data_IF_681708358530
#
_entry.id   IF_681708358530
#
_cell.length_a   1.000
_cell.length_b   1.000
_cell.length_c   1.000
_cell.angle_alpha   90.00
_cell.angle_beta   90.00
_cell.angle_gamma   90.00
#
_symmetry.space_group_name_H-M   'P 1'
#
loop_
_entity.id
_entity.type
_entity.pdbx_description
1 polymer ?
#
# COMPACT_ATOMS: atom_id res chain seq x y z
N UNK A 1 13.53 16.26 1.41
CA UNK A 1 14.72 16.51 1.60
C UNK A 1 16.16 15.97 0.92
N UNK A 2 16.79 17.09 0.57
CA UNK A 2 17.95 17.31 -0.73
C UNK A 2 19.03 15.80 0.43
N UNK A 3 19.07 14.42 0.04
CA UNK A 3 19.37 13.70 0.32
C UNK A 3 20.36 13.19 -0.49
N UNK A 4 21.67 13.87 -0.81
CA UNK A 4 22.56 13.60 -1.78
C UNK A 4 22.91 12.06 -1.89
N UNK A 5 22.78 11.59 -2.82
CA UNK A 5 23.47 10.45 -3.37
C UNK A 5 24.68 9.50 -2.75
N UNK A 6 24.52 8.84 -1.66
CA UNK A 6 25.82 8.41 -1.23
C UNK A 6 25.67 6.98 -1.67
N UNK A 7 26.56 6.10 -2.90
CA UNK A 7 27.20 5.03 -3.42
C UNK A 7 27.56 4.51 -2.20
N UNK A 8 28.37 4.59 -0.94
CA UNK A 8 28.73 3.23 -0.33
C UNK A 8 27.42 2.79 0.69
N UNK A 9 26.33 3.59 0.98
CA UNK A 9 25.40 3.82 1.63
C UNK A 9 24.10 3.24 1.04
N UNK A 10 24.14 2.89 -0.28
CA UNK A 10 22.81 2.48 -1.18
C UNK A 10 23.63 1.18 -1.18
N UNK A 11 24.62 0.72 -1.50
CA UNK A 11 25.26 -0.58 -1.72
C UNK A 11 25.60 -1.40 -0.58
N UNK A 12 25.69 -0.73 0.52
CA UNK A 12 25.11 -1.84 1.97
C UNK A 12 24.17 -1.73 2.16
N UNK A 13 22.72 -1.06 1.97
CA UNK A 13 21.71 -1.39 1.97
C UNK A 13 20.98 -2.96 1.06
N UNK A 14 21.59 -2.17 -0.28
CA UNK A 14 21.47 -3.04 -1.58
C UNK A 14 22.03 -4.78 -0.88
N UNK A 15 23.06 -4.77 -0.56
CA UNK A 15 23.97 -5.92 0.00
C UNK A 15 23.22 -7.01 1.18
N UNK A 16 22.62 -5.73 1.84
CA UNK A 16 21.52 -6.07 3.37
C UNK A 16 20.46 -7.08 2.63
N UNK A 17 20.01 -6.37 1.59
CA UNK A 17 18.65 -7.27 0.48
C UNK A 17 18.97 -8.15 0.39
N UNK A 18 19.85 -8.42 -0.64
CA UNK A 18 20.45 -9.63 -1.46
C UNK A 18 20.68 -10.78 -0.10
N UNK A 19 21.11 -10.54 1.07
CA UNK A 19 21.63 -11.54 2.18
C UNK A 19 20.37 -11.69 2.40
N UNK A 20 19.57 -11.03 3.04
CA UNK A 20 17.36 -11.18 3.17
C UNK A 20 17.14 -12.06 2.01
N UNK A 21 17.55 -11.98 0.93
CA UNK A 21 16.67 -13.04 0.31
C UNK A 21 17.30 -14.00 -0.07
N UNK A 22 18.22 -14.42 -0.24
CA UNK A 22 19.03 -15.81 -0.16
C UNK A 22 19.03 -16.48 0.62
N UNK A 23 18.93 -15.93 1.99
CA UNK A 23 19.20 -16.22 3.29
C UNK A 23 18.39 -18.06 3.62
N UNK A 24 17.72 -17.98 2.85
CA UNK A 24 16.63 -19.58 3.09
C UNK A 24 17.56 -21.11 2.04
N UNK A 25 18.01 -20.19 0.90
CA UNK A 25 18.59 -21.48 -0.14
C UNK A 25 20.17 -21.77 0.99
N UNK A 26 20.03 -23.15 0.90
CA UNK A 26 21.12 -23.75 0.97
C UNK A 26 22.41 -23.59 0.14
N UNK A 27 23.22 -23.03 1.31
CA UNK A 27 24.93 -22.92 0.65
C UNK A 27 25.17 -21.73 -0.22
N UNK A 28 23.86 -21.10 -0.34
CA UNK A 28 23.52 -19.62 -1.16
C UNK A 28 24.96 -18.47 -1.08
N UNK A 29 25.60 -18.58 0.44
CA UNK A 29 26.75 -17.82 0.53
C UNK A 29 27.89 -17.68 -0.38
N UNK A 30 27.78 -19.11 -0.73
CA UNK A 30 28.98 -19.78 -1.84
C UNK A 30 28.85 -19.34 -3.52
N UNK A 31 27.82 -18.87 -3.46
CA UNK A 31 27.37 -18.57 -4.84
C UNK A 31 26.99 -16.68 -5.07
N UNK A 32 27.81 -16.09 -3.47
CA UNK A 32 27.65 -14.99 -3.70
C UNK A 32 29.12 -13.81 -4.10
N UNK A 33 29.08 -13.63 -5.78
CA UNK A 33 30.13 -12.80 -6.12
C UNK A 33 30.02 -11.15 -5.91
N UNK A 34 31.14 -10.87 -5.03
CA UNK A 34 31.12 -9.54 -4.86
C UNK A 34 31.78 -8.00 -5.93
N UNK A 35 31.32 -7.35 -6.05
CA UNK A 35 31.30 -6.45 -6.40
C UNK A 35 31.32 -6.73 -8.44
N UNK A 36 29.91 -7.76 -8.52
CA UNK A 36 30.30 -8.32 -9.92
C UNK A 36 29.32 -7.67 -10.55
N UNK A 37 27.94 -6.60 -10.17
CA UNK A 37 27.32 -5.75 -11.16
C UNK A 37 28.12 -5.42 -12.22
N UNK A 38 29.12 -4.56 -11.39
CA UNK A 38 30.25 -3.44 -12.43
C UNK A 38 30.99 -4.53 -13.87
N UNK A 39 31.10 -5.60 -12.79
CA UNK A 39 31.94 -6.20 -14.22
C UNK A 39 30.92 -6.95 -14.97
N UNK A 40 29.89 -7.01 -14.97
CA UNK A 40 28.97 -7.79 -15.93
C UNK A 40 28.63 -6.34 -16.89
N UNK A 41 28.31 -5.01 -16.04
CA UNK A 41 28.04 -4.08 -16.85
C UNK A 41 29.44 -3.80 -17.79
N UNK A 42 30.63 -3.94 -17.44
CA UNK A 42 31.31 -3.74 -18.40
C UNK A 42 31.52 -4.54 -20.07
N UNK A 43 30.84 -6.03 -19.65
CA UNK A 43 30.24 -6.57 -20.35
C UNK A 43 29.60 -6.54 -21.72
N UNK A 44 28.52 -5.83 -21.39
CA UNK A 44 27.31 -5.43 -22.21
C UNK A 44 27.18 -3.35 -22.59
N UNK A 45 28.56 -2.97 -21.52
CA UNK A 45 28.43 -1.26 -21.90
C UNK A 45 30.37 -1.16 -21.82
N UNK A 46 31.18 -1.68 -22.39
CA UNK A 46 32.68 -1.96 -22.44
C UNK A 46 33.14 0.01 -22.68
N UNK A 47 31.89 0.74 -22.78
CA UNK A 47 32.84 2.34 -23.03
C UNK A 47 33.01 2.73 -21.55
N UNK A 48 32.25 2.04 -20.78
CA UNK A 48 32.31 2.38 -19.41
C UNK A 48 33.68 2.16 -19.03
N UNK A 49 34.56 1.33 -19.60
CA UNK A 49 35.90 0.71 -18.75
C UNK A 49 36.91 2.30 -19.51
N UNK A 50 36.32 3.05 -20.30
CA UNK A 50 37.03 4.42 -20.78
C UNK A 50 37.19 5.53 -20.07
N UNK A 51 36.20 5.54 -19.00
CA UNK A 51 36.29 6.73 -18.28
C UNK A 51 37.09 6.99 -17.61
N UNK A 52 37.47 8.33 -17.84
CA UNK A 52 38.18 8.93 -16.55
C UNK A 52 38.00 9.03 -15.63
N UNK A 53 38.77 8.68 -14.46
CA UNK A 53 38.21 8.52 -12.86
C UNK A 53 37.18 7.99 -12.96
N UNK A 54 36.60 7.07 -12.87
CA UNK A 54 35.08 5.96 -12.94
C UNK A 54 35.16 5.86 -11.89
N UNK A 55 35.84 5.76 -10.54
CA UNK A 55 35.37 5.84 -9.03
C UNK A 55 34.85 7.21 -8.70
N UNK A 56 35.34 8.20 -9.49
CA UNK A 56 34.61 9.62 -8.54
C UNK A 56 33.32 9.86 -9.93
N UNK A 57 32.92 8.58 -10.39
CA UNK A 57 31.22 8.84 -10.74
C UNK A 57 30.45 7.85 -9.91
N UNK A 58 29.49 8.73 -9.28
CA UNK A 58 28.64 8.03 -8.12
C UNK A 58 28.14 6.42 -8.44
N UNK A 59 27.52 6.22 -9.62
CA UNK A 59 26.50 5.77 -10.06
C UNK A 59 27.91 4.15 -10.28
N UNK A 60 29.19 4.64 -11.18
CA UNK A 60 30.05 4.10 -11.45
C UNK A 60 30.38 3.19 -10.10
N UNK A 61 30.75 3.98 -8.56
CA UNK A 61 31.18 3.48 -7.67
C UNK A 61 30.18 2.86 -7.23
N UNK A 62 28.98 2.90 -7.05
CA UNK A 62 27.92 1.96 -6.45
C UNK A 62 27.84 0.97 -6.58
N UNK A 63 27.91 0.75 -8.78
CA UNK A 63 27.79 -0.49 -8.98
C UNK A 63 28.85 -0.96 -8.81
N UNK A 64 30.26 -1.07 -8.69
CA UNK A 64 31.62 -1.45 -8.19
C UNK A 64 31.38 -2.57 -6.72
N UNK A 65 30.23 -2.03 -6.00
CA UNK A 65 30.07 -2.53 -4.41
C UNK A 65 28.88 -3.24 -4.33
N UNK A 66 28.47 -3.51 -5.45
CA UNK A 66 27.07 -4.34 -5.49
C UNK A 66 27.51 -5.89 -5.31
N UNK A 67 27.25 -6.91 -4.58
CA UNK A 67 27.19 -8.07 -4.02
C UNK A 67 25.90 -8.57 -4.88
N UNK A 68 26.45 -9.58 -6.17
CA UNK A 68 24.99 -10.54 -6.76
C UNK A 68 24.88 -11.70 -6.52
N UNK A 69 24.23 -12.40 -6.94
CA UNK A 69 23.65 -14.18 -6.38
C UNK A 69 23.57 -14.75 -8.13
N UNK A 70 24.57 -16.07 -7.88
CA UNK A 70 24.38 -16.57 -9.04
C UNK A 70 23.73 -17.67 -8.97
N UNK A 71 22.51 -18.16 -9.30
CA UNK A 71 22.51 -17.46 -10.73
C UNK A 71 21.24 -15.94 -10.76
N UNK A 72 21.52 -15.75 -11.65
CA UNK A 72 21.01 -13.84 -11.83
C UNK A 72 20.00 -13.77 -11.59
N UNK A 73 18.93 -15.03 -11.74
CA UNK A 73 17.51 -14.69 -11.78
C UNK A 73 17.17 -14.41 -9.94
N UNK A 74 17.68 -14.01 -9.43
CA UNK A 74 17.21 -13.68 -7.62
C UNK A 74 16.46 -12.47 -7.88
N UNK A 75 15.14 -12.37 -7.16
CA UNK A 75 14.78 -11.80 -6.69
C UNK A 75 14.95 -11.23 -5.22
N UNK A 76 15.25 -9.71 -5.21
CA UNK A 76 15.32 -9.24 -3.79
C UNK A 76 14.36 -8.86 -3.00
N UNK A 77 13.36 -9.09 -3.65
CA UNK A 77 11.99 -8.36 -2.79
C UNK A 77 11.13 -9.48 -3.43
N UNK A 78 9.69 -9.04 -3.15
CA UNK A 78 8.60 -9.73 -3.83
C UNK A 78 8.18 -8.89 -4.88
N UNK A 79 8.64 -7.54 -4.81
CA UNK A 79 8.47 -6.40 -5.76
C UNK A 79 9.64 -6.50 -6.94
N UNK A 80 10.75 -6.52 -7.03
CA UNK A 80 12.17 -6.51 -7.68
C UNK A 80 13.31 -7.54 -7.79
N UNK A 81 13.42 -7.89 -8.47
CA UNK A 81 15.52 -8.81 -8.86
C UNK A 81 15.96 -7.43 -8.90
N UNK A 82 17.24 -8.78 -8.42
CA UNK A 82 18.58 -7.57 -8.67
C UNK A 82 19.35 -7.10 -9.99
N UNK A 83 20.14 -6.74 -9.79
CA UNK A 83 20.26 -5.60 -11.15
C UNK A 83 20.94 -6.37 -12.07
N UNK A 84 20.44 -6.49 -13.02
CA UNK A 84 20.89 -7.34 -14.18
C UNK A 84 21.25 -6.00 -15.49
N UNK A 85 22.42 -5.80 -15.43
CA UNK A 85 23.11 -4.75 -16.79
C UNK A 85 22.40 -4.90 -17.83
N UNK A 86 22.38 -6.00 -18.24
CA UNK A 86 21.87 -6.50 -19.66
C UNK A 86 20.28 -5.40 -19.76
N UNK A 87 20.08 -5.60 -19.08
CA UNK A 87 18.27 -4.67 -18.53
C UNK A 87 18.46 -3.14 -18.28
N UNK A 88 20.10 -2.59 -18.09
CA UNK A 88 19.57 -1.22 -17.62
C UNK A 88 19.74 -0.09 -19.00
N UNK A 89 19.52 -0.92 -20.43
CA UNK A 89 18.97 0.24 -21.46
C UNK A 89 17.93 -0.94 -22.18
N UNK A 90 17.19 0.06 -22.59
CA UNK A 90 16.40 -0.67 -23.13
C UNK A 90 15.51 0.16 -24.30
N UNK A 91 15.22 -0.05 -25.58
CA UNK A 91 14.42 0.85 -26.67
C UNK A 91 13.13 0.89 -26.41
N UNK A 92 12.67 0.29 -25.39
CA UNK A 92 11.21 0.33 -24.89
C UNK A 92 11.42 2.00 -24.23
N UNK A 93 11.71 2.21 -23.46
CA UNK A 93 11.91 3.57 -22.32
C UNK A 93 13.09 4.27 -22.76
N UNK A 94 13.90 4.33 -23.75
CA UNK A 94 15.30 5.17 -24.08
C UNK A 94 14.05 6.31 -24.98
N UNK A 95 12.81 5.24 -25.98
CA UNK A 95 12.08 6.37 -26.95
C UNK A 95 11.02 7.21 -26.15
N UNK A 96 10.89 6.82 -24.89
CA UNK A 96 9.50 7.35 -24.06
C UNK A 96 10.05 8.29 -23.16
N UNK A 97 11.32 8.37 -22.94
CA UNK A 97 11.78 9.39 -22.15
C UNK A 97 12.54 9.76 -22.08
N UNK A 98 13.31 11.34 -22.44
CA UNK A 98 14.64 11.79 -23.10
C UNK A 98 15.75 11.90 -21.59
N UNK A 99 15.34 11.85 -20.34
CA UNK A 99 16.31 11.91 -19.81
C UNK A 99 17.04 10.41 -19.95
N UNK A 100 18.24 10.22 -19.18
CA UNK A 100 19.57 9.17 -18.94
C UNK A 100 18.93 8.30 -18.26
N UNK A 101 18.00 7.59 -18.29
CA UNK A 101 17.55 6.73 -17.42
C UNK A 101 18.13 5.10 -17.38
N UNK A 102 17.97 4.31 -16.15
CA UNK A 102 18.46 3.02 -16.13
C UNK A 102 17.66 1.87 -15.68
N UNK A 103 16.94 0.99 -16.09
CA UNK A 103 16.29 -0.12 -15.20
C UNK A 103 17.02 -0.36 -13.96
N UNK A 104 17.42 -0.15 -12.77
CA UNK A 104 18.23 -0.84 -12.36
C UNK A 104 17.56 -2.02 -11.79
N UNK A 105 16.46 -1.91 -11.19
CA UNK A 105 16.03 -3.09 -10.45
C UNK A 105 14.47 -3.46 -10.98
N UNK A 106 14.93 -4.30 -12.30
CA UNK A 106 13.76 -5.02 -13.01
C UNK A 106 12.40 -5.58 -12.10
N UNK A 107 11.14 -5.80 -12.75
CA UNK A 107 9.63 -5.74 -12.29
C UNK A 107 9.62 -7.07 -11.93
N UNK A 108 9.16 -7.89 -10.59
CA UNK A 108 9.17 -9.14 -10.35
C UNK A 108 7.58 -9.35 -10.10
N UNK A 109 6.62 -7.90 -9.91
CA UNK A 109 5.36 -8.48 -9.94
C UNK A 109 4.17 -8.36 -11.07
N UNK A 110 4.53 -8.23 -12.16
CA UNK A 110 3.92 -8.75 -13.81
C UNK A 110 5.53 -9.07 -15.00
N UNK A 111 4.88 -9.59 -15.60
CA UNK A 111 5.52 -10.14 -17.26
C UNK A 111 4.76 -9.20 -18.23
N UNK A 112 6.11 -8.91 -19.02
CA UNK A 112 7.47 -8.86 -19.02
C UNK A 112 8.02 -8.15 -17.98
N UNK A 113 9.47 -8.94 -17.45
CA UNK A 113 10.10 -8.36 -16.14
C UNK A 113 11.12 -7.02 -16.70
N UNK A 114 11.02 -6.32 -17.93
CA UNK A 114 11.77 -5.59 -18.66
C UNK A 114 11.11 -4.21 -18.59
N UNK A 115 9.30 -4.18 -18.45
CA UNK A 115 8.31 -3.44 -19.00
C UNK A 115 8.50 -2.22 -17.76
N UNK A 116 9.14 -2.43 -16.88
CA UNK A 116 9.25 -1.60 -15.82
C UNK A 116 10.13 -2.23 -14.44
N UNK A 117 10.14 -0.99 -13.43
CA UNK A 117 10.37 -1.92 -11.92
C UNK A 117 11.49 -0.58 -11.80
N UNK A 118 12.06 -0.67 -10.81
CA UNK A 118 12.92 0.68 -9.83
C UNK A 118 14.02 1.24 -11.04
N UNK A 119 13.61 2.62 -12.16
CA UNK A 119 14.35 3.25 -12.64
C UNK A 119 15.04 4.36 -12.10
N UNK A 120 16.38 4.20 -12.50
CA UNK A 120 17.05 5.76 -11.62
C UNK A 120 17.55 6.14 -12.65
N UNK A 121 17.32 7.69 -12.43
CA UNK A 121 17.92 9.02 -13.30
C UNK A 121 19.28 9.20 -13.07
N UNK A 122 20.21 8.87 -14.43
CA UNK A 122 21.46 9.41 -14.23
C UNK A 122 21.89 10.70 -13.78
N UNK A 123 21.37 11.92 -13.83
CA UNK A 123 20.86 13.06 -14.04
C UNK A 123 21.14 13.35 -12.75
N UNK A 124 20.12 12.73 -11.95
CA UNK A 124 20.47 13.64 -10.31
C UNK A 124 19.91 12.31 -9.39
N UNK A 125 20.46 11.39 -9.95
CA UNK A 125 20.63 9.92 -8.71
C UNK A 125 19.40 9.79 -8.20
N UNK A 126 18.15 10.16 -8.43
CA UNK A 126 16.78 9.89 -8.38
C UNK A 126 16.38 8.68 -8.24
N UNK A 127 15.48 7.69 -7.90
CA UNK A 127 14.75 6.62 -8.61
C UNK A 127 13.22 7.21 -8.55
N UNK A 128 12.36 5.94 -9.31
CA UNK A 128 11.22 6.03 -9.19
C UNK A 128 10.80 4.03 -10.10
N UNK A 129 9.63 3.93 -8.97
CA UNK A 129 9.34 3.25 -9.33
C UNK A 129 7.96 3.21 -10.40
N UNK A 130 8.30 2.49 -11.80
CA UNK A 130 7.43 2.70 -13.27
C UNK A 130 7.64 1.67 -13.66
N UNK A 131 6.14 1.58 -14.45
CA UNK A 131 6.23 0.64 -16.24
C UNK A 131 6.03 1.87 -17.57
N UNK A 132 7.05 2.44 -17.79
CA UNK A 132 7.08 3.00 -19.45
C UNK A 132 5.77 2.87 -20.35
N UNK A 133 5.37 0.83 -20.16
CA UNK A 133 4.37 1.16 -21.29
C UNK A 133 2.94 1.43 -20.81
N UNK A 134 2.60 1.60 -19.65
CA UNK A 134 1.73 1.59 -18.77
C UNK A 134 0.97 3.08 -18.62
N UNK A 135 2.32 3.67 -18.64
CA UNK A 135 2.15 4.82 -17.92
C UNK A 135 3.48 5.82 -18.43
N UNK A 136 3.73 7.01 -18.53
CA UNK A 136 4.62 7.88 -18.51
C UNK A 136 5.40 8.15 -17.11
N UNK A 137 7.05 8.15 -16.98
CA UNK A 137 7.26 8.40 -15.66
C UNK A 137 6.86 9.83 -15.48
N UNK A 138 6.34 9.91 -14.06
CA UNK A 138 6.33 11.53 -13.93
C UNK A 138 7.08 12.20 -13.47
N UNK A 139 7.29 13.99 -13.82
CA UNK A 139 8.37 14.74 -13.24
C UNK A 139 9.12 14.51 -12.17
N UNK A 140 10.69 14.85 -12.09
CA UNK A 140 11.54 14.52 -11.21
C UNK A 140 11.23 14.80 -9.91
N UNK A 141 10.34 15.91 -9.69
CA UNK A 141 10.07 16.15 -8.26
C UNK A 141 9.26 15.24 -7.46
N UNK A 142 8.53 13.79 -8.30
CA UNK A 142 8.07 12.95 -7.35
C UNK A 142 9.23 11.59 -7.58
N UNK A 143 10.28 11.93 -7.58
CA UNK A 143 11.09 10.97 -7.43
C UNK A 143 11.82 11.35 -6.01
N UNK A 144 12.62 10.13 -5.78
CA UNK A 144 12.91 9.62 -4.23
C UNK A 144 14.53 9.18 -4.16
N UNK A 145 15.68 9.81 -3.26
CA UNK A 145 16.66 8.90 -3.22
C UNK A 145 16.77 7.45 -3.28
N UNK A 146 17.79 6.99 -4.09
CA UNK A 146 17.87 5.55 -3.94
C UNK A 146 17.84 5.16 -2.48
N UNK A 147 18.68 5.49 -1.52
CA UNK A 147 18.75 5.95 -0.20
C UNK A 147 17.49 5.26 0.10
N UNK A 148 16.36 5.86 0.11
CA UNK A 148 14.87 5.52 0.62
C UNK A 148 14.10 4.37 0.11
N UNK A 149 14.06 4.29 -0.85
CA UNK A 149 13.56 3.40 -2.09
C UNK A 149 14.44 1.76 -1.13
N UNK A 150 15.64 1.78 -1.16
CA UNK A 150 16.18 0.37 -0.43
C UNK A 150 15.53 0.28 1.22
N UNK A 151 15.89 1.40 1.56
CA UNK A 151 15.62 1.39 3.14
C UNK A 151 13.98 0.90 3.34
N UNK A 152 12.85 1.64 2.25
CA UNK A 152 11.92 0.86 1.79
C UNK A 152 11.58 -0.49 2.18
N UNK A 153 12.43 -1.17 1.29
CA UNK A 153 12.53 -2.35 0.60
C UNK A 153 12.76 -3.39 1.84
N UNK A 154 13.91 -2.85 2.49
CA UNK A 154 14.50 -3.18 3.78
C UNK A 154 13.75 -3.08 5.39
N UNK A 155 13.22 -2.54 5.91
CA UNK A 155 11.85 -2.04 6.18
C UNK A 155 10.90 -3.05 6.25
N UNK A 156 10.51 -3.33 4.71
CA UNK A 156 9.19 -4.55 4.60
C UNK A 156 9.79 -6.05 4.92
N UNK A 157 10.90 -5.73 4.23
CA UNK A 157 12.01 -7.28 5.56
C UNK A 157 11.87 -7.22 6.36
N UNK A 158 12.01 -6.69 7.25
CA UNK A 158 12.30 -6.26 8.80
C UNK A 158 11.09 -6.45 9.58
N UNK A 159 9.91 -5.86 9.31
CA UNK A 159 8.48 -5.79 9.59
C UNK A 159 8.07 -7.60 9.22
N UNK A 160 8.39 -7.97 8.56
CA UNK A 160 7.63 -9.71 8.34
C UNK A 160 6.88 -9.13 6.49
N UNK A 161 6.36 -8.35 6.37
CA UNK A 161 5.92 -8.10 5.42
C UNK A 161 5.87 -8.60 4.12
N UNK A 162 7.71 -8.65 4.25
CA UNK A 162 8.21 -9.37 3.11
C UNK A 162 8.69 -10.94 3.32
N UNK A 163 8.44 -11.83 3.31
CA UNK A 163 8.75 -13.09 3.62
C UNK A 163 9.09 -14.75 2.24
N UNK A 164 10.28 -15.45 2.62
CA UNK A 164 10.25 -16.40 1.96
C UNK A 164 9.16 -17.57 2.47
N UNK A 165 8.62 -18.20 1.72
CA UNK A 165 7.68 -19.45 2.23
C UNK A 165 7.29 -20.30 1.03
N UNK A 166 6.69 -21.23 1.14
CA UNK A 166 5.84 -22.49 0.70
C UNK A 166 5.00 -21.80 -0.34
N UNK A 167 5.14 -21.23 -1.69
CA UNK A 167 4.30 -21.28 -2.89
C UNK A 167 3.24 -22.23 -3.08
N UNK A 168 2.15 -21.64 -2.86
CA UNK A 168 0.89 -22.86 -3.97
C UNK A 168 1.39 -23.38 -5.00
N UNK A 169 1.89 -23.08 -5.56
CA UNK A 169 1.93 -22.97 -7.02
C UNK A 169 3.52 -23.42 -7.59
N UNK A 170 4.47 -23.57 -6.90
CA UNK A 170 5.56 -24.41 -6.76
C UNK A 170 6.15 -24.92 -5.28
N UNK A 171 6.92 -26.30 -5.72
CA UNK A 171 7.50 -26.97 -4.82
C UNK A 171 7.99 -25.94 -3.83
N UNK A 172 9.28 -25.00 -4.52
CA UNK A 172 10.52 -24.34 -4.04
C UNK A 172 9.43 -22.92 -3.17
N UNK A 173 10.41 -22.69 -2.14
CA UNK A 173 9.82 -21.59 -1.35
C UNK A 173 10.23 -20.27 -1.90
N UNK A 174 9.34 -19.23 -2.23
CA UNK A 174 9.17 -18.19 -3.28
C UNK A 174 9.26 -16.76 -2.04
N UNK A 175 9.64 -15.99 -2.50
CA UNK A 175 9.31 -14.20 -1.91
C UNK A 175 8.26 -14.14 -2.34
N UNK A 176 7.46 -13.90 -1.03
CA UNK A 176 6.10 -12.96 -1.41
C UNK A 176 5.54 -11.95 -0.09
N UNK A 177 4.73 -11.25 -0.64
CA UNK A 177 4.04 -10.22 0.01
C UNK A 177 3.12 -11.31 1.32
N UNK A 178 3.63 -10.84 2.89
CA UNK A 178 2.00 -10.99 3.21
C UNK A 178 1.31 -9.98 3.49
N UNK A 179 -0.50 -10.23 3.51
CA UNK A 179 -1.23 -9.67 2.88
C UNK A 179 -1.22 -8.55 4.09
N UNK A 180 -0.80 -8.43 5.41
CA UNK A 180 -0.62 -7.51 6.33
C UNK A 180 0.22 -8.57 7.73
N UNK A 181 0.73 -7.40 8.23
CA UNK A 181 1.38 -7.52 9.61
C UNK A 181 1.00 -7.35 11.19
N UNK A 182 1.36 -7.66 12.13
CA UNK A 182 0.82 -7.83 13.41
C UNK A 182 0.83 -5.83 13.19
N UNK A 183 2.14 -5.30 12.84
CA UNK A 183 2.62 -4.01 12.74
C UNK A 183 1.40 -3.31 12.05
N UNK A 184 1.18 -3.83 11.29
CA UNK A 184 -0.31 -3.21 10.55
C UNK A 184 -1.26 -3.06 11.14
N UNK A 185 -1.87 -3.71 12.00
CA UNK A 185 -2.58 -3.76 12.85
C UNK A 185 -2.70 -3.13 13.90
N UNK A 186 -1.47 -2.78 14.63
CA UNK A 186 -0.67 -1.89 15.82
C UNK A 186 -1.01 -0.15 14.96
N UNK A 187 -0.43 -0.28 14.18
CA UNK A 187 -0.52 0.93 13.21
C UNK A 187 -2.12 1.32 13.00
N UNK A 188 -2.89 0.80 12.68
CA UNK A 188 -3.95 1.18 12.10
C UNK A 188 -5.08 1.30 13.55
N UNK A 189 -4.62 0.37 14.71
CA UNK A 189 -5.72 1.01 15.42
C UNK A 189 -5.12 1.79 16.71
N UNK A 190 -3.57 2.84 16.36
CA UNK A 190 -3.01 3.37 17.26
C UNK A 190 -3.88 4.34 16.47
N UNK A 191 -4.01 5.11 14.90
CA UNK A 191 -4.26 5.62 14.37
C UNK A 191 -6.11 6.18 14.19
N UNK A 192 -6.56 4.70 14.51
CA UNK A 192 -8.04 4.94 14.70
C UNK A 192 -8.14 5.42 16.70
N UNK A 193 -7.53 5.10 17.05
CA UNK A 193 -7.70 5.78 18.50
C UNK A 193 -7.27 7.34 18.48
N UNK A 194 -6.25 8.01 18.24
CA UNK A 194 -5.76 9.21 17.70
C UNK A 194 -7.06 9.66 16.82
N UNK A 195 -7.72 9.00 15.65
CA UNK A 195 -8.82 9.72 15.39
C UNK A 195 -9.89 9.74 16.46
N UNK A 196 -10.54 8.63 17.21
CA UNK A 196 -11.22 8.99 17.92
C UNK A 196 -11.22 9.94 19.23
N UNK A 197 -9.71 10.40 19.67
CA UNK A 197 -9.23 11.67 20.38
C UNK A 197 -9.44 12.82 19.79
N UNK A 198 -9.00 12.74 18.64
CA UNK A 198 -9.45 13.92 17.69
C UNK A 198 -10.81 14.40 17.77
N UNK A 199 -11.92 13.52 17.71
CA UNK A 199 -12.92 14.09 17.73
C UNK A 199 -13.30 14.22 18.90
N UNK A 200 -13.41 13.34 20.00
CA UNK A 200 -13.81 13.48 21.32
C UNK A 200 -13.60 14.69 21.86
N UNK A 201 -12.19 15.35 21.63
CA UNK A 201 -11.46 16.99 21.82
C UNK A 201 -12.14 17.45 21.46
N UNK A 202 -13.08 17.69 20.58
CA UNK A 202 -13.75 18.80 19.50
C UNK A 202 -15.21 18.62 19.82
N UNK A 203 -15.27 17.64 20.86
CA UNK A 203 -17.41 17.62 20.92
C UNK A 203 -17.33 18.78 21.85
N UNK A 204 -18.57 19.43 21.64
CA UNK A 204 -18.99 20.59 22.13
C UNK A 204 -19.63 20.48 23.49
N UNK A 205 -18.97 19.89 24.36
CA UNK A 205 -19.28 19.63 25.96
C UNK A 205 -19.94 20.53 26.35
N UNK A 206 -20.43 20.66 27.58
CA UNK A 206 -20.71 21.38 29.01
C UNK A 206 -19.21 21.56 29.49
N UNK A 207 -18.64 22.54 30.03
CA UNK A 207 -17.56 22.85 31.12
C UNK A 207 -17.21 21.46 32.33
N UNK A 208 -18.45 20.92 32.54
CA UNK A 208 -18.64 20.17 34.10
C UNK A 208 -19.11 18.54 33.08
N UNK A 209 -19.34 18.60 32.09
CA UNK A 209 -19.80 17.16 31.55
C UNK A 209 -18.22 16.03 31.27
N UNK A 210 -18.53 14.93 31.85
CA UNK A 210 -17.91 14.21 31.83
C UNK A 210 -17.15 13.36 30.23
N UNK A 211 -16.54 13.23 29.90
CA UNK A 211 -15.98 13.10 28.38
C UNK A 211 -16.74 11.74 28.19
N UNK A 212 -17.34 11.66 26.88
CA UNK A 212 -17.74 10.07 26.52
C UNK A 212 -16.64 9.18 26.75
N UNK A 213 -17.70 7.81 27.26
CA UNK A 213 -16.87 6.56 27.86
C UNK A 213 -16.33 6.08 26.47
N UNK A 214 -15.29 5.51 26.12
CA UNK A 214 -14.97 4.87 24.84
C UNK A 214 -15.38 3.36 25.03
N UNK A 215 -16.19 2.70 24.72
CA UNK A 215 -16.91 1.34 24.67
C UNK A 215 -15.18 0.28 24.46
N UNK A 216 -15.51 -0.75 24.50
CA UNK A 216 -15.16 -2.16 24.16
C UNK A 216 -14.89 -2.33 22.66
N UNK A 217 -14.14 -3.41 22.41
CA UNK A 217 -14.33 -3.77 20.94
C UNK A 217 -15.62 -4.69 20.51
N UNK A 218 -15.44 -5.15 19.41
CA UNK A 218 -16.63 -6.22 19.16
C UNK A 218 -15.54 -7.58 19.78
N UNK A 219 -16.90 -8.61 20.40
CA UNK A 219 -16.51 -9.46 21.17
C UNK A 219 -15.87 -10.60 19.64
N UNK A 220 -15.20 -11.36 20.06
CA UNK A 220 -14.53 -12.61 18.61
C UNK A 220 -15.25 -13.46 18.77
N UNK A 221 -15.82 -13.62 19.33
CA UNK A 221 -17.11 -14.65 19.35
C UNK A 221 -18.30 -14.36 18.19
N UNK A 222 -18.09 -13.48 18.41
CA UNK A 222 -19.75 -12.41 17.25
C UNK A 222 -18.84 -12.33 16.01
N UNK A 223 -17.39 -12.15 15.99
CA UNK A 223 -16.91 -11.52 14.72
C UNK A 223 -16.53 -12.53 14.13
N UNK A 224 -16.52 -13.69 14.63
CA UNK A 224 -15.73 -15.22 13.96
C UNK A 224 -16.77 -16.02 13.55
N UNK A 225 -18.47 -15.69 13.64
CA UNK A 225 -19.54 -16.08 12.88
C UNK A 225 -20.04 -16.03 11.56
N UNK A 226 -18.84 -14.79 11.23
CA UNK A 226 -19.08 -14.43 9.52
C UNK A 226 -17.78 -14.56 8.63
N UNK A 227 -18.16 -14.26 7.65
CA UNK A 227 -16.91 -14.57 6.43
C UNK A 227 -16.58 -12.81 5.86
N UNK A 228 -15.67 -12.87 6.77
CA UNK A 228 -14.36 -11.13 6.68
C UNK A 228 -13.17 -11.78 6.80
N UNK A 229 -12.53 -10.71 5.88
CA UNK A 229 -11.05 -10.86 6.09
C UNK A 229 -10.51 -10.85 7.34
N UNK A 230 -9.37 -11.58 7.52
CA UNK A 230 -8.86 -11.65 8.73
C UNK A 230 -7.83 -10.74 9.32
N UNK A 231 -7.54 -9.60 8.51
CA UNK A 231 -7.30 -8.17 8.73
C UNK A 231 -8.57 -7.41 9.73
N UNK A 232 -9.76 -7.20 8.80
CA UNK A 232 -11.01 -6.81 9.63
C UNK A 232 -11.75 -7.41 10.83
N UNK A 233 -11.21 -8.90 11.22
CA UNK A 233 -12.02 -10.14 12.31
C UNK A 233 -10.87 -9.06 13.03
N UNK A 234 -9.20 -9.34 12.78
CA UNK A 234 -8.36 -8.32 14.00
C UNK A 234 -8.69 -7.29 14.36
N UNK A 235 -8.96 -6.25 13.33
CA UNK A 235 -9.31 -4.44 13.96
C UNK A 235 -10.56 -5.17 14.61
N UNK A 236 -11.92 -5.38 13.98
CA UNK A 236 -12.94 -5.08 14.78
C UNK A 236 -13.02 -6.08 16.51
N UNK A 237 -11.80 -6.95 16.19
CA UNK A 237 -11.88 -7.05 18.09
C UNK A 237 -11.02 -6.37 18.61
N UNK A 238 -10.17 -5.32 18.25
CA UNK A 238 -8.92 -4.70 18.86
C UNK A 238 -9.48 -3.18 18.90
N UNK A 239 -10.25 -3.05 18.29
CA UNK A 239 -10.27 -1.03 17.87
C UNK A 239 -11.73 -0.91 18.80
N UNK A 240 -11.18 0.20 19.78
CA UNK A 240 -12.11 0.59 20.53
C UNK A 240 -13.59 1.30 19.71
N UNK A 241 -14.49 1.27 20.34
CA UNK A 241 -15.66 1.88 19.70
C UNK A 241 -15.92 3.45 20.55
N UNK A 242 -16.48 4.19 19.87
CA UNK A 242 -16.99 5.39 20.59
C UNK A 242 -18.34 5.56 20.97
N UNK A 243 -18.74 6.43 21.60
CA UNK A 243 -19.89 6.54 21.83
C UNK A 243 -20.66 7.64 21.49
N UNK A 244 -20.00 8.20 20.61
CA UNK A 244 -20.73 9.20 19.62
C UNK A 244 -20.78 8.58 18.18
N UNK A 245 -21.61 9.46 17.49
CA UNK A 245 -22.60 8.13 16.40
C UNK A 245 -21.37 8.32 15.08
N UNK A 246 -20.48 9.56 14.97
CA UNK A 246 -20.24 10.03 13.29
C UNK A 246 -18.94 9.91 13.82
N UNK A 247 -17.71 9.19 12.98
CA UNK A 247 -16.83 9.19 13.16
C UNK A 247 -15.84 9.77 11.59
N UNK A 248 -16.72 10.25 10.28
CA UNK A 248 -16.35 10.62 9.35
C UNK A 248 -17.73 11.28 8.51
N UNK A 249 -17.57 12.32 7.55
CA UNK A 249 -18.45 12.19 6.70
C UNK A 249 -19.15 11.29 6.11
N UNK A 250 -20.51 11.67 5.53
CA UNK A 250 -21.28 10.56 4.72
C UNK A 250 -22.06 9.63 5.81
N UNK A 251 -22.10 10.00 7.64
CA UNK A 251 -22.76 9.19 8.49
C UNK A 251 -22.03 7.85 8.86
N UNK A 252 -20.69 8.24 8.70
CA UNK A 252 -19.78 7.13 8.60
C UNK A 252 -19.69 6.59 10.37
N UNK A 253 -20.54 5.33 10.99
CA UNK A 253 -20.28 4.92 12.01
C UNK A 253 -19.59 3.47 12.46
N UNK A 254 -19.27 3.25 13.69
CA UNK A 254 -19.05 2.23 14.19
C UNK A 254 -19.86 1.19 14.82
N UNK A 255 -19.97 -0.34 14.29
CA UNK A 255 -20.72 -1.12 14.93
C UNK A 255 -21.18 -0.88 16.27
N UNK A 256 -22.15 -1.42 16.32
CA UNK A 256 -22.77 -1.53 17.93
C UNK A 256 -22.42 -3.33 17.51
N UNK A 257 -22.77 -4.28 18.53
CA UNK A 257 -22.62 -5.45 18.38
C UNK A 257 -24.54 -6.48 17.97
N UNK A 258 -25.56 -5.38 17.61
CA UNK A 258 -26.61 -5.45 17.10
C UNK A 258 -26.47 -5.24 15.60
N UNK A 259 -26.03 -4.26 15.82
CA UNK A 259 -26.00 -3.86 13.79
C UNK A 259 -24.92 -4.79 13.21
N UNK A 260 -23.40 -5.06 14.31
CA UNK A 260 -23.01 -5.87 13.25
C UNK A 260 -24.08 -7.54 12.58
N UNK A 261 -24.02 -7.60 13.70
CA UNK A 261 -24.73 -9.12 13.80
C UNK A 261 -26.07 -9.07 12.39
N UNK A 262 -26.67 -7.78 12.69
CA UNK A 262 -28.01 -7.53 11.93
C UNK A 262 -27.65 -7.23 10.15
N UNK A 263 -26.49 -6.96 9.81
CA UNK A 263 -25.83 -6.70 8.79
C UNK A 263 -25.41 -7.75 7.92
N UNK A 264 -24.51 -8.58 8.67
CA UNK A 264 -23.50 -9.21 8.10
C UNK A 264 -24.56 -10.55 8.40
N UNK A 265 -25.91 -10.93 9.12
CA UNK A 265 -26.45 -12.08 8.90
C UNK A 265 -28.02 -12.04 7.97
N UNK A 266 -27.80 -10.79 7.15
CA UNK A 266 -29.06 -10.54 6.50
C UNK A 266 -28.27 -10.52 5.28
N UNK A 267 -27.28 -11.06 4.88
CA UNK A 267 -26.31 -11.02 3.49
C UNK A 267 -27.00 -12.69 3.81
N UNK A 268 -26.92 -12.56 1.92
CA UNK A 268 -27.48 -13.94 1.19
C UNK A 268 -26.40 -14.80 1.11
N UNK A 269 -26.63 -16.33 1.67
CA UNK A 269 -25.17 -16.81 1.14
C UNK A 269 -24.17 -16.89 -0.49
N UNK A 270 -25.73 -16.58 -1.58
CA UNK A 270 -24.77 -16.27 -3.12
C UNK A 270 -24.59 -14.80 -2.76
N UNK A 271 -24.13 -14.30 -2.19
CA UNK A 271 -23.74 -12.97 -2.53
C UNK A 271 -22.67 -12.77 -3.13
N UNK A 272 -22.24 -11.87 -4.27
CA UNK A 272 -21.21 -11.90 -5.01
C UNK A 272 -19.54 -11.88 -4.39
N UNK A 273 -19.81 -11.42 -3.47
CA UNK A 273 -18.69 -11.08 -3.01
C UNK A 273 -17.64 -12.31 -1.84
N UNK A 274 -18.80 -13.21 -1.45
CA UNK A 274 -18.64 -14.35 -0.87
C UNK A 274 -17.88 -15.32 -2.40
N UNK A 275 -18.69 -15.13 -3.34
CA UNK A 275 -18.74 -16.26 -4.77
C UNK A 275 -16.98 -15.86 -5.46
N UNK A 276 -16.70 -14.83 -5.66
CA UNK A 276 -15.41 -14.32 -6.08
C UNK A 276 -14.46 -14.69 -5.29
N UNK A 277 -14.31 -15.42 -3.98
CA UNK A 277 -12.97 -15.55 -3.13
C UNK A 277 -13.34 -17.27 -3.17
N UNK A 278 -14.73 -17.46 -3.34
CA UNK A 278 -14.33 -19.79 -3.50
C UNK A 278 -13.12 -19.74 -4.89
N UNK A 279 -13.00 -18.57 -5.82
CA UNK A 279 -11.81 -19.13 -7.19
C UNK A 279 -10.96 -18.30 -6.91
N UNK A 280 -10.30 -17.76 -5.48
CA UNK A 280 -9.17 -17.06 -4.82
C UNK A 280 -8.72 -18.07 -4.35
N UNK A 281 -7.00 -18.32 -4.76
CA UNK A 281 -6.36 -19.48 -3.83
C UNK A 281 -6.06 -19.08 -2.41
N UNK A 282 -6.28 -17.84 -2.16
CA UNK A 282 -6.75 -17.58 -0.71
C UNK A 282 -7.87 -17.64 -0.26
N UNK A 283 -7.86 -18.34 0.62
CA UNK A 283 -9.69 -18.83 1.01
C UNK A 283 -10.26 -17.88 2.35
N UNK A 284 -9.51 -16.83 2.25
CA UNK A 284 -10.34 -16.04 3.58
C UNK A 284 -10.17 -14.29 3.32
N UNK A 285 -10.17 -13.76 2.09
CA UNK A 285 -9.80 -12.35 1.79
C UNK A 285 -11.39 -11.77 1.45
N UNK A 286 -11.90 -11.85 2.35
CA UNK A 286 -13.32 -11.21 1.92
C UNK A 286 -13.09 -9.79 2.15
N UNK A 287 -14.13 -9.24 1.16
CA UNK A 287 -14.01 -7.63 0.81
C UNK A 287 -15.35 -7.59 2.36
N UNK A 288 -14.85 -6.64 3.45
CA UNK A 288 -15.24 -6.65 4.79
C UNK A 288 -15.35 -5.47 5.02
N UNK A 289 -16.50 -4.90 5.32
CA UNK A 289 -16.99 -3.77 5.99
C UNK A 289 -17.06 -3.53 7.39
N UNK A 290 -15.92 -2.56 7.55
CA UNK A 290 -15.12 -2.11 8.78
C UNK A 290 -16.30 -1.17 9.46
N UNK A 291 -16.45 0.03 8.18
CA UNK A 291 -17.05 1.42 9.30
C UNK A 291 -18.33 1.38 8.10
N UNK A 292 -19.58 0.87 9.08
CA UNK A 292 -20.82 1.21 8.03
C UNK A 292 -21.40 3.00 7.96
N UNK A 293 -21.36 3.07 6.93
CA UNK A 293 -22.53 4.12 6.79
C UNK A 293 -24.22 4.32 7.02
N UNK A 294 -24.87 5.20 7.72
CA UNK A 294 -26.38 5.21 8.41
C UNK A 294 -27.03 5.14 7.62
N UNK A 295 -27.05 5.77 6.19
CA UNK A 295 -27.29 6.13 4.95
C UNK A 295 -28.21 4.85 4.27
N UNK A 296 -28.94 4.88 3.36
CA UNK A 296 -29.78 4.07 2.60
C UNK A 296 -28.49 3.07 1.67
N UNK A 297 -28.77 2.06 1.54
CA UNK A 297 -28.09 1.25 0.42
C UNK A 297 -27.93 2.59 -0.78
N UNK A 298 -26.55 1.89 -1.44
CA UNK A 298 -26.28 2.70 -2.53
C UNK A 298 -27.55 2.65 -3.70
N UNK A 299 -27.49 3.42 -4.28
CA UNK A 299 -29.02 3.01 -5.28
C UNK A 299 -28.21 2.06 -6.39
N UNK A 300 -29.37 1.58 -7.27
CA UNK A 300 -29.03 1.22 -8.96
C UNK A 300 -29.01 2.25 -9.64
N UNK A 301 -27.79 2.37 -10.61
CA UNK A 301 -27.46 3.31 -11.20
C UNK A 301 -26.88 4.46 -10.71
N UNK A 302 -26.35 3.99 -9.57
CA UNK A 302 -25.29 4.84 -9.05
C UNK A 302 -24.42 6.00 -9.58
N UNK A 303 -23.82 6.95 -9.14
CA UNK A 303 -23.20 8.32 -10.28
C UNK A 303 -22.09 7.80 -10.78
N UNK A 304 -21.54 6.74 -10.55
CA UNK A 304 -20.47 5.80 -10.94
C UNK A 304 -21.25 4.77 -11.65
N UNK A 305 -21.12 5.29 -13.39
CA UNK A 305 -22.05 4.25 -14.25
C UNK A 305 -21.15 2.42 -13.87
N UNK A 306 -19.89 3.08 -13.56
CA UNK A 306 -19.24 1.16 -13.69
C UNK A 306 -19.42 0.58 -12.30
N UNK A 307 -20.38 1.20 -11.23
CA UNK A 307 -20.05 0.86 -10.12
C UNK A 307 -21.04 -0.81 -10.05
N UNK A 308 -22.25 -0.95 -11.07
CA UNK A 308 -22.95 -2.39 -11.21
C UNK A 308 -22.17 -2.66 -12.30
N UNK A 309 -21.37 -2.18 -12.71
CA UNK A 309 -20.92 -3.32 -14.02
C UNK A 309 -20.45 -4.65 -13.65
N UNK A 310 -19.61 -5.59 -14.07
CA UNK A 310 -18.81 -6.50 -14.01
C UNK A 310 -17.67 -6.25 -13.73
N UNK A 311 -17.02 -5.46 -13.99
CA UNK A 311 -15.82 -4.65 -13.47
C UNK A 311 -15.78 -3.92 -12.29
N UNK A 312 -17.36 -3.38 -11.91
CA UNK A 312 -17.40 -2.52 -10.53
C UNK A 312 -17.66 -3.03 -9.64
N UNK A 313 -17.78 -2.77 -8.97
CA UNK A 313 -17.31 -2.59 -7.38
C UNK A 313 -18.96 -3.22 -6.46
N UNK A 314 -19.66 -2.89 -6.33
CA UNK A 314 -21.09 -3.67 -6.22
C UNK A 314 -21.00 -4.59 -5.93
N UNK A 315 -20.33 -5.43 -6.31
CA UNK A 315 -20.56 -7.21 -5.89
C UNK A 315 -19.57 -7.48 -5.05
N UNK A 316 -18.88 -6.20 -4.32
CA UNK A 316 -17.85 -6.38 -3.48
C UNK A 316 -18.93 -5.97 -1.67
N UNK A 317 -19.14 -5.61 -2.43
CA UNK A 317 -20.14 -4.99 -0.97
C UNK A 317 -20.71 -5.99 -0.08
N UNK A 318 -21.75 -5.38 1.11
CA UNK A 318 -22.55 -5.62 1.59
C UNK A 318 -23.64 -5.54 1.80
N UNK A 319 -24.89 -5.83 1.03
CA UNK A 319 -26.23 -5.12 1.00
C UNK A 319 -26.08 -3.72 0.29
N UNK A 320 -24.71 -3.40 -0.44
CA UNK A 320 -25.31 -2.62 -1.14
C UNK A 320 -24.87 -0.64 -0.04
N UNK A 321 -24.29 -1.63 1.22
CA UNK A 321 -24.04 -0.66 1.69
C UNK A 321 -22.62 0.22 1.60
N UNK A 322 -22.76 2.03 1.63
CA UNK A 322 -21.84 2.57 1.66
C UNK A 322 -20.83 2.69 3.10
N UNK A 323 -19.72 2.89 3.18
CA UNK A 323 -18.79 2.58 4.59
C UNK A 323 -17.41 2.19 3.84
N UNK A 324 -16.65 1.99 4.92
CA UNK A 324 -15.47 1.93 5.02
C UNK A 324 -15.02 0.10 4.67
N UNK A 325 -14.60 0.01 3.36
CA UNK A 325 -14.31 -1.69 3.55
C UNK A 325 -12.73 -1.84 3.48
N UNK A 326 -12.48 -3.19 4.00
CA UNK A 326 -11.11 -3.39 2.96
C UNK A 326 -10.70 -3.69 1.76
N UNK A 327 -10.18 -3.10 0.97
CA UNK A 327 -9.59 -3.18 0.24
C UNK A 327 -9.97 -4.46 -1.14
N UNK A 328 -11.22 -4.58 -1.41
CA UNK A 328 -11.26 -6.20 -2.15
C UNK A 328 -10.43 -6.59 -3.37
N UNK A 329 -9.69 -5.14 -4.24
CA UNK A 329 -8.80 -5.18 -5.15
C UNK A 329 -7.59 -5.65 -5.26
N UNK A 330 -6.82 -5.23 -3.46
CA UNK A 330 -5.36 -5.30 -3.18
C UNK A 330 -5.27 -6.77 -2.18
N UNK A 331 -6.34 -7.20 -1.60
CA UNK A 331 -6.51 -7.83 -1.03
C UNK A 331 -5.11 -9.73 -0.92
N UNK A 332 -4.60 -9.80 -1.68
CA UNK A 332 -3.32 -10.84 -1.60
C UNK A 332 -2.08 -10.00 -1.29
N UNK A 333 -1.99 -8.90 -1.71
CA UNK A 333 -1.01 -8.16 -1.11
C UNK A 333 -0.85 -7.21 0.39
N UNK A 334 -2.32 -6.58 0.35
CA UNK A 334 -2.65 -5.26 0.70
C UNK A 334 -3.66 -5.28 1.65
N UNK A 335 -3.75 -6.72 2.75
CA UNK A 335 -5.29 -6.62 3.05
C UNK A 335 -5.80 -5.67 4.05
N UNK A 336 -4.47 -4.61 4.84
CA UNK A 336 -4.53 -3.53 5.30
C UNK A 336 -5.10 -2.20 4.41
N UNK A 337 -5.10 -2.59 3.20
CA UNK A 337 -5.85 -0.87 2.35
C UNK A 337 -7.34 -0.82 3.13
N UNK A 338 -7.60 -0.09 2.86
CA UNK A 338 -8.73 0.79 3.36
C UNK A 338 -9.70 1.09 1.92
N UNK A 339 -10.85 1.11 1.36
CA UNK A 339 -11.83 1.29 0.23
C UNK A 339 -12.91 1.69 0.79
N UNK A 340 -12.93 3.01 0.49
CA UNK A 340 -14.06 4.39 1.05
C UNK A 340 -15.19 3.93 -0.48
N UNK A 341 -16.57 3.63 0.21
CA UNK A 341 -17.46 3.82 -0.95
C UNK A 341 -18.40 4.65 -0.19
N UNK A 342 -18.88 5.50 -0.61
CA UNK A 342 -19.98 6.94 -0.89
C UNK A 342 -21.21 5.97 -1.07
N UNK A 343 -21.67 6.95 -0.41
CA UNK A 343 -24.01 6.73 -0.50
C UNK A 343 -24.00 7.06 -2.05
N UNK A 344 -23.30 7.73 -2.39
CA UNK A 344 -22.95 8.07 -3.92
C UNK A 344 -23.17 7.17 -5.18
N UNK A 345 -21.81 6.09 -4.57
CA UNK A 345 -21.31 5.24 -5.11
C UNK A 345 -19.71 5.29 -5.86
N UNK A 346 -19.64 6.48 -5.22
CA UNK A 346 -17.89 6.89 -5.88
C UNK A 346 -17.61 6.29 -4.84
N UNK A 347 -15.97 5.54 -5.24
CA UNK A 347 -15.33 4.71 -4.64
C UNK A 347 -14.05 5.39 -4.67
N UNK A 348 -12.83 5.08 -3.50
CA UNK A 348 -11.83 5.49 -3.73
C UNK A 348 -11.55 7.23 -3.98
N UNK A 349 -12.84 7.82 -2.52
CA UNK A 349 -12.32 9.83 -2.59
C UNK A 349 -11.25 10.24 -1.93
N UNK A 350 -10.44 9.24 -1.55
CA UNK A 350 -9.32 9.66 -0.91
C UNK A 350 -8.53 8.50 -1.53
N UNK A 351 -7.40 9.30 -1.87
CA UNK A 351 -6.04 8.38 -2.88
C UNK A 351 -4.99 9.09 -2.25
N UNK A 352 -3.78 8.46 -3.19
CA UNK A 352 -2.27 8.96 -3.58
C UNK A 352 -2.40 9.68 -4.64
N UNK A 353 -1.52 10.51 -4.69
CA UNK A 353 -1.24 11.19 -6.00
C UNK A 353 -0.30 10.26 -6.75
N UNK A 354 -0.49 9.95 -7.93
CA UNK A 354 0.30 9.14 -8.51
C UNK A 354 0.77 8.31 -8.11
N UNK A 355 2.16 7.70 -8.74
CA UNK A 355 2.90 6.09 -8.14
C UNK A 355 3.48 6.11 -7.25
N UNK A 356 3.46 5.19 -6.38
CA UNK A 356 4.66 5.26 -5.27
C UNK A 356 5.80 4.82 -5.72
N UNK A 357 6.72 5.82 -5.17
CA UNK A 357 8.21 6.03 -6.16
C UNK A 357 9.34 5.02 -5.74
N UNK A 358 9.34 3.95 -4.60
CA UNK A 358 10.01 3.36 -4.33
C UNK A 358 9.21 1.52 -4.16
N UNK A 359 8.06 1.72 -5.40
CA UNK A 359 8.05 -0.16 -5.22
C UNK A 359 6.66 0.17 -5.83
N UNK A 360 5.93 -1.47 -5.91
CA UNK A 360 4.66 -1.44 -6.47
C UNK A 360 3.50 -0.56 -6.40
N UNK A 361 2.32 -0.53 -6.65
CA UNK A 361 0.98 0.07 -6.67
C UNK A 361 0.76 -0.67 -5.15
N UNK A 362 -0.03 0.02 -4.69
CA UNK A 362 -0.92 -0.07 -3.40
C UNK A 362 -1.62 1.02 -3.24
N UNK A 363 -2.95 0.55 -2.52
CA UNK A 363 -4.06 1.55 -1.81
C UNK A 363 -3.02 2.43 -0.51
N UNK A 364 -4.38 2.92 0.00
CA UNK A 364 -4.51 3.72 1.29
C UNK A 364 -4.79 3.02 2.16
N UNK A 365 -3.84 2.81 3.09
CA UNK A 365 -3.96 1.73 4.20
C UNK A 365 -4.76 2.36 5.05
N UNK A 366 -5.84 1.57 5.99
CA UNK A 366 -6.71 1.99 7.49
C UNK A 366 -5.80 2.86 8.38
N UNK A 367 -4.56 2.71 8.51
CA UNK A 367 -3.48 3.68 8.79
C UNK A 367 -3.80 4.83 8.31
N UNK A 368 -3.28 5.15 7.51
CA UNK A 368 -2.63 6.32 6.99
C UNK A 368 -4.60 6.99 6.55
N UNK A 369 -5.70 5.95 6.06
CA UNK A 369 -7.04 6.65 6.27
C UNK A 369 -7.27 7.33 7.60
N UNK A 370 -6.77 6.90 8.49
CA UNK A 370 -7.41 7.31 9.81
C UNK A 370 -6.12 8.49 10.54
N UNK A 371 -5.15 8.19 10.07
CA UNK A 371 -4.33 9.39 10.61
C UNK A 371 -4.86 10.55 9.76
N UNK A 372 -5.14 10.77 8.38
CA UNK A 372 -5.57 11.97 7.64
C UNK A 372 -6.72 12.37 7.89
N UNK A 373 -7.62 11.48 8.35
CA UNK A 373 -8.65 11.93 9.27
C UNK A 373 -8.77 12.43 10.41
N UNK A 374 -7.87 11.93 11.10
CA UNK A 374 -7.57 12.60 12.38
C UNK A 374 -7.00 14.14 12.45
N UNK A 375 -6.18 13.97 11.85
CA UNK A 375 -5.99 15.38 11.11
C UNK A 375 -6.82 16.78 10.63
N UNK A 376 -7.62 15.89 9.47
CA UNK A 376 -8.62 16.99 9.26
C UNK A 376 -9.32 17.37 10.29
N UNK A 377 -10.15 16.64 11.36
CA UNK A 377 -10.85 16.89 12.58
C UNK A 377 -10.12 17.97 13.56
N UNK A 378 -8.38 17.49 13.30
CA UNK A 378 -7.84 18.49 14.69
C UNK A 378 -7.47 19.74 13.62
N UNK A 379 -8.11 20.30 12.70
CA UNK A 379 -7.14 21.60 12.10
C UNK A 379 -8.63 22.41 11.44
N UNK A 380 -9.80 21.28 11.86
CA UNK A 380 -10.99 22.05 11.68
C UNK A 380 -12.08 21.96 10.26
N UNK A 381 -10.94 21.14 8.92
CA UNK A 381 -11.28 20.69 8.15
C UNK A 381 -12.73 20.26 8.26
N UNK A 382 -12.69 19.41 9.51
CA UNK A 382 -14.31 18.36 9.47
C UNK A 382 -14.77 19.21 11.38
N UNK A 383 -15.93 19.14 10.69
CA UNK A 383 -16.83 20.03 11.78
C UNK A 383 -17.03 18.79 12.61
N UNK A 384 -17.51 19.45 13.98
CA UNK A 384 -17.74 18.36 14.80
C UNK A 384 -19.00 18.70 15.89
N UNK A 385 -19.56 17.93 15.87
CA UNK A 385 -21.22 18.45 16.78
C UNK A 385 -21.71 17.44 18.17
N UNK A 386 -22.65 18.11 18.59
CA UNK A 386 -22.63 16.59 19.71
C UNK A 386 -22.76 14.83 19.33
N UNK A 387 -22.85 14.69 18.05
CA UNK A 387 -23.30 13.17 17.83
C UNK A 387 -21.69 13.00 17.20
N UNK A 388 -20.68 13.68 16.70
CA UNK A 388 -19.48 13.63 16.29
C UNK A 388 -19.24 14.06 15.27
N UNK A 389 -18.23 13.83 13.81
CA UNK A 389 -18.08 14.47 12.44
C UNK A 389 -19.70 14.45 12.48
N UNK A 390 -19.63 16.17 11.88
CA UNK A 390 -21.16 16.92 11.48
C UNK A 390 -20.89 17.17 9.99
N UNK A 391 -19.69 17.28 9.46
CA UNK A 391 -19.29 17.63 8.05
C UNK A 391 -20.21 16.80 7.23
N UNK A 392 -20.91 17.29 6.01
CA UNK A 392 -21.72 16.88 5.28
C UNK A 392 -21.20 15.74 4.26
N UNK A 393 -22.26 14.71 4.45
CA UNK A 393 -21.86 13.90 3.69
C UNK A 393 -20.87 13.85 1.98
N UNK A 394 -21.88 14.91 1.13
CA UNK A 394 -21.16 15.37 0.11
C UNK A 394 -19.70 15.83 0.24
N UNK A 395 -19.11 16.03 1.42
CA UNK A 395 -17.30 16.00 1.41
C UNK A 395 -16.79 15.69 0.57
N UNK A 396 -16.79 14.22 0.84
CA UNK A 396 -16.06 13.16 0.01
C UNK A 396 -16.72 13.24 -1.75
N UNK A 397 -17.38 13.75 -2.16
CA UNK A 397 -18.11 13.72 -3.14
C UNK A 397 -18.05 15.12 -4.07
N UNK A 398 -17.49 16.41 -3.32
CA UNK A 398 -17.72 17.58 -3.87
C UNK A 398 -16.26 18.17 -4.61
N UNK A 399 -16.29 18.61 -5.59
CA UNK A 399 -15.63 18.84 -6.71
C UNK A 399 -14.40 19.63 -5.79
N UNK A 400 -15.03 20.53 -4.69
CA UNK A 400 -14.02 21.89 -3.89
C UNK A 400 -13.22 21.12 -3.27
N UNK A 401 -13.53 19.78 -2.40
CA UNK A 401 -12.52 19.10 -1.69
C UNK A 401 -11.32 18.26 -1.96
N UNK A 402 -11.46 18.38 -3.40
CA UNK A 402 -11.13 17.17 -4.21
C UNK A 402 -8.88 17.24 -4.01
N UNK A 403 -8.56 18.09 -4.18
CA UNK A 403 -7.22 18.51 -3.77
C UNK A 403 -6.89 17.83 -2.00
N UNK A 404 -7.82 18.40 -1.35
CA UNK A 404 -7.77 18.08 -0.15
C UNK A 404 -8.02 16.25 0.13
N UNK A 405 -8.37 15.95 -0.70
CA UNK A 405 -8.23 13.96 -1.01
C UNK A 405 -7.38 13.33 -1.45
N UNK A 406 -6.03 13.85 -1.63
CA UNK A 406 -4.99 13.62 -2.65
C UNK A 406 -3.95 13.58 -1.38
N UNK A 407 -3.63 12.41 -1.17
CA UNK A 407 -2.74 12.26 -0.19
C UNK A 407 -1.30 11.84 -1.37
N UNK A 408 0.13 12.43 -0.35
CA UNK A 408 1.06 12.42 -1.02
C UNK A 408 1.77 11.53 -0.56
N UNK A 409 2.83 10.55 -1.19
CA UNK A 409 3.20 9.51 -1.01
C UNK A 409 4.84 10.36 -0.04
N UNK A 410 4.87 9.96 0.80
CA UNK A 410 6.11 10.29 2.08
C UNK A 410 6.70 9.33 2.67
N UNK A 411 7.95 10.13 2.93
CA UNK A 411 8.78 9.19 4.03
C UNK A 411 8.19 8.49 5.40
N UNK A 412 6.97 8.90 5.79
CA UNK A 412 6.31 8.01 6.41
C UNK A 412 5.66 6.56 6.04
N UNK A 413 5.08 6.96 5.19
CA UNK A 413 4.54 5.42 4.22
C UNK A 413 5.48 4.47 4.22
N UNK A 414 4.75 3.52 4.36
CA UNK A 414 5.39 2.24 4.15
C UNK A 414 5.13 1.49 2.63
#
# INVERSE_FOLDING_TARGET
MDIAFDPVRCAELHNQLLAKAIAHIPGAAEEVVRGDVITRLLDVAPEWADMDAPDEVPIYRFLSLLDSYRPLEVRLTPEFWQPVPAYFWNDLYQDLDSRDLILLYPDNTNTPIMDGGLFLNLDTNLVHWGRVNVHPLPPDESWVPLELALTKALDMWECGKFHCGPSPFSSEDTLSTRPWTERDLEDAVSAWDELLTAIRDRLPLPPDAPRPPIQDPLPSSLVEQFDLSPFAKAFLTTAKRPSFAYVAPGHLTTFTRQSFADLYAAETPDAPRRAQNANAAAADEYASLVLPATLAAVPEGAADPSFDKDHGHAKFTINRRAGLYTDPTMGLRDADSAWLLTAEGSAHPVRFVGQRPWGAPRGVRFAEMFSVWADWVRDGVWEVSIEGVATTHAWFTDPATAELRELQWTETCR
#
